data_IF_924750490848
#
_entry.id   IF_924750490848
#
_cell.length_a   1.000
_cell.length_b   1.000
_cell.length_c   1.000
_cell.angle_alpha   90.00
_cell.angle_beta   90.00
_cell.angle_gamma   90.00
#
_symmetry.space_group_name_H-M   'P 1'
#
loop_
_entity.id
_entity.type
_entity.pdbx_description
1 polymer ?
#
# COMPACT_ATOMS: atom_id res chain seq x y z
N UNK A 1 17.39 35.55 34.53
CA UNK A 1 15.93 36.31 34.52
C UNK A 1 16.02 36.45 32.58
N UNK A 2 15.07 35.58 32.03
CA UNK A 2 14.43 36.05 31.07
C UNK A 2 13.16 37.33 30.94
N UNK A 3 13.31 37.95 29.72
CA UNK A 3 11.92 38.19 29.25
C UNK A 3 10.75 37.92 28.28
N UNK A 4 9.90 37.37 28.92
CA UNK A 4 8.46 37.05 27.98
C UNK A 4 7.20 38.30 28.03
N UNK A 5 7.29 38.67 26.70
CA UNK A 5 6.05 39.08 26.49
C UNK A 5 4.48 38.09 26.23
N UNK A 6 3.57 37.90 27.26
CA UNK A 6 2.52 36.96 27.05
C UNK A 6 2.25 38.03 26.53
N UNK A 7 1.63 39.04 26.34
CA UNK A 7 0.41 39.97 25.19
C UNK A 7 1.55 41.29 25.07
N UNK A 8 0.45 42.27 24.48
CA UNK A 8 1.36 43.40 23.89
C UNK A 8 0.65 43.98 25.20
N UNK A 9 1.61 44.55 26.06
CA UNK A 9 1.90 45.06 27.08
C UNK A 9 2.17 44.82 28.68
N UNK A 10 2.31 43.87 28.78
CA UNK A 10 2.48 43.09 29.88
C UNK A 10 4.09 42.20 30.13
N UNK A 11 4.98 43.10 30.75
CA UNK A 11 6.16 42.44 30.70
C UNK A 11 5.82 42.20 32.45
N UNK A 12 6.36 40.10 32.49
CA UNK A 12 6.13 39.64 33.47
C UNK A 12 7.60 39.43 33.98
N UNK A 13 8.52 39.34 35.07
CA UNK A 13 9.67 38.62 35.60
C UNK A 13 9.48 37.67 36.21
N UNK A 14 10.08 36.38 35.11
CA UNK A 14 9.93 34.90 35.90
C UNK A 14 10.75 34.39 36.56
N UNK A 15 11.09 33.71 37.19
CA UNK A 15 12.19 32.16 37.26
C UNK A 15 11.44 31.44 36.09
N UNK A 16 12.26 30.28 35.87
CA UNK A 16 11.51 28.70 34.94
C UNK A 16 12.59 27.93 35.86
N UNK A 17 11.43 26.85 35.96
CA UNK A 17 12.21 25.60 36.19
C UNK A 17 11.75 24.26 35.01
N UNK A 18 12.45 23.65 34.49
CA UNK A 18 12.39 22.65 33.50
C UNK A 18 11.80 21.02 34.56
N UNK A 19 10.76 20.84 34.57
CA UNK A 19 10.18 19.36 35.13
C UNK A 19 11.14 18.32 34.34
N UNK A 20 12.00 17.78 35.06
CA UNK A 20 12.59 16.72 34.56
C UNK A 20 12.01 15.24 34.11
N UNK A 21 10.40 15.16 34.79
CA UNK A 21 9.80 13.91 35.14
C UNK A 21 8.52 14.21 34.86
N UNK A 22 8.15 14.19 33.22
CA UNK A 22 6.31 14.21 33.17
C UNK A 22 6.09 13.03 33.48
N UNK A 23 6.81 11.78 33.97
CA UNK A 23 6.03 10.45 33.99
C UNK A 23 4.91 10.86 35.24
N UNK A 24 5.39 11.11 36.36
CA UNK A 24 4.60 11.30 37.59
C UNK A 24 3.48 12.16 37.57
N UNK A 25 3.25 13.07 36.48
CA UNK A 25 1.84 13.72 36.14
C UNK A 25 1.04 12.59 36.24
N UNK A 26 0.91 11.85 37.37
CA UNK A 26 -0.29 10.83 37.50
C UNK A 26 -0.97 11.86 38.20
N UNK A 27 -2.47 12.80 37.65
CA UNK A 27 -3.30 13.46 38.36
C UNK A 27 -2.95 14.35 39.34
N UNK A 28 -3.49 15.60 38.35
CA UNK A 28 -3.48 16.95 39.04
C UNK A 28 -2.28 17.45 39.45
N UNK A 29 -1.08 16.84 39.82
CA UNK A 29 -0.09 17.62 40.31
C UNK A 29 1.08 18.40 39.66
N UNK A 30 0.69 19.08 38.69
CA UNK A 30 1.76 20.31 38.00
C UNK A 30 1.38 21.32 39.05
N UNK A 31 0.49 21.73 39.52
CA UNK A 31 0.34 22.91 40.35
C UNK A 31 0.94 22.99 41.77
N UNK A 32 0.15 21.25 42.37
CA UNK A 32 0.12 21.12 43.74
C UNK A 32 1.64 20.76 43.99
N UNK A 33 2.38 20.24 43.29
CA UNK A 33 4.05 19.72 44.14
C UNK A 33 5.26 20.49 43.53
N UNK A 34 5.16 21.31 43.36
CA UNK A 34 5.95 22.73 42.24
C UNK A 34 4.77 23.80 43.05
N UNK A 35 5.46 24.52 43.85
CA UNK A 35 5.24 25.89 44.24
C UNK A 35 5.24 27.17 42.75
N UNK A 36 4.69 26.50 41.92
CA UNK A 36 4.60 27.45 40.72
C UNK A 36 3.17 28.09 40.42
N UNK A 37 3.57 29.51 40.46
CA UNK A 37 2.60 30.52 40.27
C UNK A 37 1.93 30.36 38.80
N UNK A 38 2.29 29.73 37.86
CA UNK A 38 2.04 29.72 36.31
C UNK A 38 2.55 28.66 35.79
N UNK A 39 1.94 27.69 35.30
CA UNK A 39 2.42 26.49 34.40
C UNK A 39 2.16 26.80 33.23
N UNK A 40 2.79 26.54 32.02
CA UNK A 40 3.01 26.59 30.63
C UNK A 40 3.44 25.40 30.27
N UNK A 41 2.95 24.68 30.00
CA UNK A 41 2.73 23.02 28.90
C UNK A 41 1.40 22.91 28.24
N UNK A 42 1.90 22.11 27.31
CA UNK A 42 0.92 21.25 26.40
C UNK A 42 0.02 19.70 27.37
N UNK A 43 -1.19 21.31 27.99
CA UNK A 43 -2.31 20.34 28.88
C UNK A 43 -3.35 20.63 28.20
N UNK A 44 -3.68 19.20 28.08
CA UNK A 44 -4.76 19.27 27.44
C UNK A 44 -6.30 19.98 28.61
N UNK A 45 -7.27 20.90 28.40
CA UNK A 45 -8.32 21.24 29.24
C UNK A 45 -9.16 19.71 29.30
N UNK A 46 -9.32 19.85 30.35
CA UNK A 46 -10.31 18.47 31.12
C UNK A 46 -11.16 18.88 32.43
N UNK A 47 -12.49 18.67 32.44
CA UNK A 47 -13.20 19.03 33.44
C UNK A 47 -12.43 18.21 34.96
N UNK A 48 -12.02 17.38 35.01
CA UNK A 48 -11.53 16.89 36.23
C UNK A 48 -10.32 18.21 36.96
N UNK A 49 -9.55 18.39 35.85
CA UNK A 49 -8.54 19.50 36.07
C UNK A 49 -8.81 20.63 36.08
N UNK A 50 -9.96 21.22 36.01
CA UNK A 50 -10.67 22.23 36.03
C UNK A 50 -10.86 22.97 37.48
N UNK A 51 -11.53 21.54 37.62
CA UNK A 51 -11.63 21.35 39.36
C UNK A 51 -10.64 21.81 40.44
N UNK A 52 -9.38 21.41 39.97
CA UNK A 52 -8.02 22.36 40.94
C UNK A 52 -7.48 23.06 40.49
N UNK A 53 -7.08 23.41 38.97
CA UNK A 53 -6.64 24.75 37.93
C UNK A 53 -7.83 25.30 37.34
N UNK A 54 -7.70 26.66 37.04
CA UNK A 54 -8.06 27.37 35.98
C UNK A 54 -6.95 27.76 34.67
N UNK A 55 -7.98 27.42 33.91
CA UNK A 55 -6.81 27.56 32.35
C UNK A 55 -7.70 28.81 31.10
N UNK A 56 -6.97 29.21 30.99
CA UNK A 56 -6.86 30.22 29.78
C UNK A 56 -7.52 30.02 28.41
N UNK A 57 -7.96 30.87 27.70
CA UNK A 57 -8.86 29.99 26.56
C UNK A 57 -7.57 29.37 26.20
N UNK A 58 -8.10 28.21 25.09
CA UNK A 58 -7.34 27.59 24.14
C UNK A 58 -6.56 28.28 23.05
N UNK A 59 -5.10 28.59 22.97
CA UNK A 59 -4.90 29.28 21.75
C UNK A 59 -4.26 28.48 20.44
N UNK A 60 -4.36 26.85 20.81
CA UNK A 60 -4.54 25.89 19.83
C UNK A 60 -5.99 25.12 19.96
N UNK A 61 -6.84 24.95 18.51
CA UNK A 61 -7.91 24.34 18.58
C UNK A 61 -7.06 22.86 19.02
N UNK A 62 -7.93 21.87 19.77
CA UNK A 62 -7.73 20.95 20.73
C UNK A 62 -7.61 20.22 18.74
N UNK A 63 -6.70 19.56 18.63
CA UNK A 63 -6.62 17.95 17.09
C UNK A 63 -7.19 17.07 18.26
N UNK A 64 -8.18 16.62 17.66
CA UNK A 64 -8.90 15.71 18.17
C UNK A 64 -7.87 14.23 18.64
N UNK A 65 -8.58 13.29 18.96
CA UNK A 65 -7.27 12.10 19.22
C UNK A 65 -7.31 11.43 18.14
N UNK A 66 -6.19 11.55 17.65
CA UNK A 66 -5.16 11.00 16.00
C UNK A 66 -4.92 9.85 16.45
N UNK A 67 -4.65 8.48 15.53
CA UNK A 67 -4.31 7.43 15.61
C UNK A 67 -2.57 7.42 14.96
N UNK A 68 -1.45 7.25 15.55
CA UNK A 68 -0.32 6.71 15.08
C UNK A 68 0.10 5.52 14.41
N UNK A 69 0.40 5.43 13.56
CA UNK A 69 1.00 4.07 13.21
C UNK A 69 2.08 3.92 12.51
N UNK A 70 3.18 3.15 12.40
CA UNK A 70 4.26 2.35 11.85
C UNK A 70 3.95 2.79 10.17
N UNK A 71 4.72 2.95 9.60
CA UNK A 71 4.15 3.51 8.05
C UNK A 71 4.91 1.99 7.55
N UNK A 72 3.85 1.01 6.77
CA UNK A 72 4.38 -0.20 6.57
C UNK A 72 5.88 0.05 5.65
N UNK A 73 6.57 -0.91 5.39
CA UNK A 73 8.27 -1.18 4.99
C UNK A 73 7.46 -1.54 4.24
N UNK A 74 8.04 -1.14 2.71
CA UNK A 74 7.43 -1.51 1.37
C UNK A 74 8.92 -2.76 0.82
N UNK A 75 8.92 -3.73 1.11
CA UNK A 75 9.94 -4.49 0.81
C UNK A 75 10.02 -4.07 -1.38
N UNK A 76 11.25 -3.62 -1.47
CA UNK A 76 11.33 -2.87 -2.75
C UNK A 76 12.09 -4.18 -3.66
N UNK A 77 11.53 -5.04 -3.86
CA UNK A 77 12.38 -6.50 -4.93
C UNK A 77 12.37 -5.91 -6.16
N UNK A 78 13.93 -5.86 -7.04
CA UNK A 78 13.86 -5.30 -7.95
C UNK A 78 13.33 -5.96 -9.46
N UNK A 79 12.87 -7.51 -8.98
CA UNK A 79 11.92 -8.41 -9.67
C UNK A 79 10.29 -8.01 -9.42
N UNK A 80 9.91 -6.94 -8.67
CA UNK A 80 8.33 -6.91 -8.68
C UNK A 80 7.75 -6.67 -10.07
N UNK A 81 8.31 -6.21 -10.87
CA UNK A 81 7.57 -6.46 -12.30
C UNK A 81 7.17 -7.66 -12.66
N UNK A 82 7.58 -8.50 -12.19
CA UNK A 82 8.15 -9.98 -12.52
C UNK A 82 7.09 -10.83 -11.95
N UNK A 83 6.54 -10.12 -10.76
CA UNK A 83 5.40 -11.19 -9.83
C UNK A 83 4.34 -10.68 -10.29
N UNK A 84 3.86 -9.55 -11.38
CA UNK A 84 2.82 -9.46 -11.90
C UNK A 84 2.24 -10.55 -12.65
N UNK A 85 3.03 -11.46 -13.00
CA UNK A 85 2.86 -12.62 -13.80
C UNK A 85 2.89 -13.91 -12.99
N UNK A 86 1.99 -14.69 -13.17
CA UNK A 86 2.24 -15.75 -12.00
C UNK A 86 3.14 -16.81 -12.93
N UNK A 87 4.22 -17.41 -12.10
CA UNK A 87 5.08 -18.56 -12.70
C UNK A 87 4.60 -19.81 -13.87
N UNK A 88 3.33 -20.41 -13.78
CA UNK A 88 2.58 -20.82 -14.09
C UNK A 88 2.69 -20.80 -15.52
N UNK A 89 2.29 -19.33 -15.87
CA UNK A 89 2.08 -18.31 -17.32
C UNK A 89 3.04 -18.15 -17.71
N UNK A 90 4.09 -17.77 -16.77
CA UNK A 90 5.38 -18.00 -17.37
C UNK A 90 6.07 -19.00 -18.17
N UNK A 91 5.78 -20.11 -17.88
CA UNK A 91 5.81 -21.57 -18.52
C UNK A 91 5.24 -21.49 -19.01
N UNK A 92 3.87 -21.46 -19.88
CA UNK A 92 3.37 -21.35 -20.45
C UNK A 92 3.84 -20.51 -22.20
N UNK A 93 4.09 -19.56 -22.02
CA UNK A 93 4.86 -18.57 -22.62
C UNK A 93 6.00 -19.25 -23.07
N UNK A 94 6.92 -19.66 -21.92
CA UNK A 94 8.34 -20.50 -22.74
C UNK A 94 7.76 -21.71 -23.53
N UNK A 95 6.45 -22.41 -23.39
CA UNK A 95 6.84 -23.29 -23.66
C UNK A 95 6.16 -23.36 -25.46
N UNK A 96 5.20 -22.56 -25.09
CA UNK A 96 4.06 -21.86 -26.66
C UNK A 96 5.40 -21.12 -27.66
N UNK A 97 6.20 -20.58 -26.83
CA UNK A 97 7.90 -19.93 -27.85
C UNK A 97 8.49 -21.13 -28.55
N UNK A 98 8.60 -22.34 -27.73
CA UNK A 98 9.42 -23.25 -28.73
C UNK A 98 8.32 -24.12 -29.24
N UNK A 99 7.40 -24.06 -28.95
CA UNK A 99 5.76 -24.85 -29.88
C UNK A 99 5.58 -24.48 -31.22
N UNK A 100 5.78 -23.34 -31.22
CA UNK A 100 5.27 -22.09 -32.59
C UNK A 100 7.12 -22.62 -33.08
N UNK A 101 8.11 -22.34 -32.30
CA UNK A 101 9.34 -21.92 -33.46
C UNK A 101 8.98 -23.95 -33.88
N UNK A 102 8.83 -24.91 -33.12
CA UNK A 102 9.52 -26.10 -33.64
C UNK A 102 7.81 -26.27 -34.96
N UNK A 103 6.81 -25.50 -35.05
CA UNK A 103 5.74 -25.85 -36.00
C UNK A 103 6.30 -25.28 -37.13
N UNK A 104 6.96 -23.93 -36.97
CA UNK A 104 7.50 -23.72 -38.24
C UNK A 104 8.69 -23.93 -38.76
N UNK A 105 9.45 -24.88 -38.12
CA UNK A 105 10.16 -25.59 -38.92
C UNK A 105 10.03 -26.73 -39.24
N UNK A 106 8.78 -27.33 -39.07
CA UNK A 106 8.32 -28.72 -39.54
C UNK A 106 7.30 -27.99 -40.62
N UNK A 107 6.82 -26.63 -41.11
CA UNK A 107 6.28 -26.48 -42.00
C UNK A 107 7.15 -25.82 -43.16
N UNK A 108 8.58 -25.08 -42.68
CA UNK A 108 9.21 -25.23 -43.89
C UNK A 108 10.05 -25.89 -44.39
N UNK A 109 10.00 -27.47 -43.61
CA UNK A 109 11.05 -28.81 -44.00
C UNK A 109 10.06 -29.70 -44.98
N UNK A 110 8.46 -29.46 -44.64
CA UNK A 110 7.66 -30.35 -45.48
C UNK A 110 6.39 -29.77 -46.49
N UNK A 111 7.01 -28.29 -46.76
CA UNK A 111 6.31 -27.53 -47.70
C UNK A 111 7.15 -27.59 -49.26
N UNK A 112 6.72 -28.25 -50.17
CA UNK A 112 7.31 -28.15 -51.39
C UNK A 112 7.10 -26.16 -51.60
N UNK A 113 6.97 -25.42 -51.29
CA UNK A 113 7.15 -24.13 -51.43
C UNK A 113 7.96 -23.01 -50.90
N UNK A 114 8.83 -23.64 -49.88
CA UNK A 114 10.05 -23.36 -49.18
C UNK A 114 11.21 -22.99 -50.41
N UNK A 115 11.81 -22.07 -49.87
CA UNK A 115 13.07 -21.56 -50.70
C UNK A 115 13.57 -22.80 -50.79
N UNK A 116 14.15 -23.76 -49.52
CA UNK A 116 14.71 -24.76 -49.48
C UNK A 116 14.35 -26.06 -50.32
N UNK A 117 13.01 -25.92 -50.87
CA UNK A 117 12.57 -26.69 -51.82
C UNK A 117 12.61 -26.42 -53.06
N UNK A 118 12.39 -25.22 -53.16
CA UNK A 118 12.07 -24.82 -54.78
C UNK A 118 13.53 -23.87 -54.98
N UNK A 119 14.37 -24.09 -54.83
CA UNK A 119 15.55 -23.38 -55.32
C UNK A 119 16.16 -22.02 -56.46
N UNK A 120 15.51 -23.45 -57.47
CA UNK A 120 15.34 -22.65 -58.87
C UNK A 120 14.62 -21.29 -59.60
N UNK A 121 12.78 -21.32 -58.34
CA UNK A 121 12.14 -20.41 -58.67
C UNK A 121 11.85 -19.19 -57.46
N UNK A 122 13.12 -19.21 -56.77
CA UNK A 122 13.91 -17.95 -56.01
C UNK A 122 15.04 -17.50 -55.97
N UNK A 123 15.44 -17.87 -56.99
CA UNK A 123 17.31 -17.73 -57.42
C UNK A 123 17.45 -16.35 -57.26
N UNK A 124 16.69 -15.10 -57.87
CA UNK A 124 17.02 -14.01 -57.47
C UNK A 124 16.22 -13.15 -57.25
N UNK A 125 15.55 -13.91 -55.56
CA UNK A 125 14.90 -13.17 -55.02
C UNK A 125 16.01 -12.48 -53.73
N UNK A 126 15.54 -11.37 -53.61
CA UNK A 126 16.25 -10.61 -52.55
C UNK A 126 16.45 -10.62 -51.11
N UNK A 127 15.19 -12.04 -50.73
CA UNK A 127 14.84 -12.16 -49.85
C UNK A 127 15.22 -13.74 -49.54
N UNK A 128 16.74 -14.46 -49.24
CA UNK A 128 16.61 -15.38 -49.09
C UNK A 128 17.33 -16.01 -48.07
N UNK A 129 16.09 -16.23 -47.17
CA UNK A 129 16.10 -16.54 -45.79
C UNK A 129 15.81 -18.33 -45.38
N UNK A 130 16.60 -18.72 -45.61
CA UNK A 130 16.71 -20.99 -45.37
C UNK A 130 16.33 -20.49 -43.62
N UNK A 131 14.89 -21.32 -43.51
CA UNK A 131 14.37 -21.11 -42.31
C UNK A 131 14.99 -22.57 -41.60
N UNK A 132 16.49 -22.00 -40.76
CA UNK A 132 16.77 -23.40 -40.03
C UNK A 132 16.02 -23.51 -38.36
N UNK A 133 16.56 -24.34 -37.76
CA UNK A 133 15.42 -24.19 -36.45
C UNK A 133 16.31 -22.86 -35.28
N UNK A 134 17.26 -21.94 -35.23
CA UNK A 134 18.18 -20.97 -35.15
C UNK A 134 17.29 -20.06 -35.73
N UNK A 135 17.13 -19.74 -36.97
CA UNK A 135 16.34 -18.67 -37.36
C UNK A 135 14.73 -18.45 -37.19
N UNK A 136 14.02 -19.36 -36.54
CA UNK A 136 12.75 -19.97 -36.74
C UNK A 136 12.75 -19.47 -34.90
N UNK A 137 13.64 -19.39 -34.33
CA UNK A 137 13.77 -19.29 -32.54
C UNK A 137 13.89 -17.69 -32.81
N UNK A 138 15.10 -17.49 -33.89
CA UNK A 138 15.13 -15.52 -33.74
C UNK A 138 14.11 -15.02 -33.90
N UNK A 139 13.46 -15.69 -35.48
CA UNK A 139 12.08 -14.99 -35.86
C UNK A 139 11.27 -15.06 -34.79
N UNK A 140 10.67 -15.80 -33.68
CA UNK A 140 9.97 -16.22 -32.62
C UNK A 140 9.98 -15.05 -31.69
N UNK A 141 11.48 -14.80 -31.46
CA UNK A 141 11.87 -13.83 -30.40
C UNK A 141 11.85 -12.50 -31.30
N UNK A 142 12.13 -11.98 -32.18
CA UNK A 142 12.39 -10.46 -32.60
C UNK A 142 10.72 -10.01 -32.78
N UNK A 143 9.71 -11.25 -33.41
CA UNK A 143 8.41 -11.11 -33.58
C UNK A 143 7.69 -10.59 -31.91
N UNK A 144 8.29 -11.38 -30.90
CA UNK A 144 7.45 -10.41 -29.61
C UNK A 144 7.36 -9.16 -29.18
N UNK A 145 9.15 -8.66 -29.95
CA UNK A 145 9.31 -7.19 -29.81
C UNK A 145 8.55 -5.94 -30.56
N UNK A 146 8.22 -5.06 -30.42
CA UNK A 146 7.76 -4.47 -31.24
C UNK A 146 8.50 -3.73 -32.40
N UNK A 147 10.01 -3.87 -32.02
CA UNK A 147 10.41 -3.70 -33.71
C UNK A 147 9.96 -4.80 -34.37
N UNK A 148 9.79 -5.78 -34.27
CA UNK A 148 9.60 -7.01 -35.32
C UNK A 148 11.08 -7.20 -35.68
N UNK A 149 11.05 -8.79 -36.53
CA UNK A 149 12.29 -8.85 -36.76
C UNK A 149 12.23 -10.24 -37.90
N UNK A 150 13.05 -9.97 -39.12
CA UNK A 150 12.91 -11.14 -40.03
C UNK A 150 11.68 -11.28 -41.07
N UNK A 151 11.64 -11.79 -42.51
CA UNK A 151 10.83 -11.52 -43.06
C UNK A 151 9.93 -12.83 -42.90
N UNK A 152 8.81 -12.63 -43.10
CA UNK A 152 7.60 -13.95 -42.69
C UNK A 152 7.72 -15.15 -44.02
N UNK A 153 7.37 -16.02 -43.33
CA UNK A 153 7.79 -17.57 -44.50
C UNK A 153 6.76 -17.27 -45.03
N UNK A 154 8.13 -17.62 -46.41
CA UNK A 154 6.93 -17.30 -47.83
C UNK A 154 5.58 -18.29 -48.18
N UNK A 155 5.59 -19.66 -47.50
CA UNK A 155 4.69 -20.81 -47.45
C UNK A 155 3.00 -19.97 -46.74
N UNK A 156 2.12 -20.32 -47.09
CA UNK A 156 0.80 -19.45 -46.25
C UNK A 156 0.41 -20.41 -45.29
N UNK A 157 1.13 -21.60 -44.98
CA UNK A 157 0.83 -22.18 -43.52
C UNK A 157 1.77 -21.69 -42.58
N UNK A 158 2.99 -21.31 -43.29
CA UNK A 158 4.01 -20.53 -42.55
C UNK A 158 3.16 -19.17 -41.87
N UNK A 159 2.71 -18.54 -42.67
CA UNK A 159 2.20 -16.91 -42.82
C UNK A 159 0.03 -17.23 -41.64
N UNK A 160 -0.27 -17.94 -41.48
CA UNK A 160 -0.60 -18.31 -40.48
C UNK A 160 -0.53 -18.51 -39.36
N UNK A 161 0.58 -19.27 -39.06
CA UNK A 161 1.20 -19.55 -38.33
C UNK A 161 1.84 -18.27 -37.45
N UNK A 162 2.71 -17.93 -37.91
CA UNK A 162 3.17 -16.44 -38.18
C UNK A 162 1.95 -15.28 -37.66
N UNK A 163 0.58 -15.13 -37.98
CA UNK A 163 -0.13 -14.41 -37.94
C UNK A 163 -0.89 -14.83 -36.32
N UNK A 164 -0.89 -15.79 -35.81
CA UNK A 164 -1.33 -16.68 -34.55
C UNK A 164 -0.38 -16.23 -33.72
N UNK A 165 0.99 -16.28 -33.83
CA UNK A 165 2.03 -15.92 -33.14
C UNK A 165 2.36 -14.26 -32.95
N UNK A 166 1.78 -13.66 -33.54
CA UNK A 166 1.75 -12.35 -33.22
C UNK A 166 0.37 -11.74 -32.33
N UNK A 167 -1.16 -12.32 -33.01
CA UNK A 167 -1.80 -11.92 -31.58
C UNK A 167 -1.63 -12.49 -30.54
N UNK A 168 -1.15 -13.91 -30.46
CA UNK A 168 -0.73 -14.57 -29.09
C UNK A 168 0.57 -13.47 -28.55
N UNK A 169 0.95 -13.03 -28.95
CA UNK A 169 2.18 -12.17 -28.63
C UNK A 169 1.45 -10.77 -28.15
N UNK A 170 0.48 -10.39 -29.03
CA UNK A 170 0.03 -9.14 -28.27
C UNK A 170 -0.89 -8.81 -26.99
N UNK A 171 -1.79 -10.00 -27.29
CA UNK A 171 -2.80 -10.82 -26.30
C UNK A 171 -1.88 -10.48 -24.78
N UNK A 172 -0.62 -11.31 -24.69
CA UNK A 172 -0.05 -11.51 -23.52
C UNK A 172 0.31 -10.21 -22.97
N UNK A 173 1.23 -9.28 -24.40
CA UNK A 173 1.50 -8.16 -23.66
C UNK A 173 0.38 -7.03 -23.18
N UNK A 174 -0.75 -7.10 -23.89
CA UNK A 174 -1.50 -6.49 -23.15
C UNK A 174 -2.23 -6.74 -21.70
N UNK A 175 -2.05 -8.19 -21.81
CA UNK A 175 -2.57 -8.30 -20.35
C UNK A 175 -1.23 -8.18 -19.08
N UNK A 176 -0.44 -8.56 -19.86
CA UNK A 176 0.45 -8.25 -19.10
C UNK A 176 0.93 -6.33 -18.14
N UNK A 177 -0.01 -5.74 -19.42
CA UNK A 177 0.59 -4.24 -18.74
C UNK A 177 -0.65 -3.46 -18.36
N UNK A 178 -1.96 -4.44 -18.33
CA UNK A 178 -2.86 -4.62 -17.40
C UNK A 178 -2.80 -4.76 -16.59
N UNK A 179 -2.63 -5.92 -15.90
CA UNK A 179 -2.07 -6.83 -14.84
C UNK A 179 -0.63 -5.54 -13.83
N UNK A 180 0.08 -5.21 -14.63
CA UNK A 180 1.14 -4.38 -14.26
C UNK A 180 0.43 -3.06 -13.26
N UNK A 181 -0.87 -2.46 -14.26
CA UNK A 181 -1.21 -1.14 -14.15
C UNK A 181 -2.12 -1.56 -12.60
N UNK A 182 -2.99 -2.58 -13.05
CA UNK A 182 -3.65 -2.81 -11.94
C UNK A 182 -2.74 -2.98 -10.79
N UNK A 183 -2.05 -3.86 -10.23
CA UNK A 183 -0.66 -4.11 -9.46
C UNK A 183 -0.05 -2.23 -9.17
N UNK A 184 0.00 -1.53 -9.95
CA UNK A 184 0.82 -0.02 -9.17
C UNK A 184 -0.46 0.76 -8.69
N UNK A 185 -1.68 0.41 -9.29
CA UNK A 185 -2.97 1.06 -8.17
C UNK A 185 -2.88 1.05 -6.98
N UNK A 186 -3.20 -0.71 -6.83
CA UNK A 186 -3.46 -1.60 -5.42
C UNK A 186 -2.33 -0.93 -4.69
N UNK A 187 -1.72 -0.67 -5.04
CA UNK A 187 0.21 -0.78 -4.17
C UNK A 187 -0.16 0.67 -3.09
N UNK A 188 -0.94 1.53 -3.78
CA UNK A 188 -1.30 2.48 -3.78
C UNK A 188 -2.49 2.83 -2.77
N UNK A 189 -3.31 1.99 -2.15
CA UNK A 189 -4.78 1.92 -1.97
C UNK A 189 -4.65 1.54 -0.42
N UNK A 190 -3.32 0.66 0.06
CA UNK A 190 -3.85 -0.04 1.33
C UNK A 190 -2.89 1.32 2.40
N UNK A 191 -4.20 2.37 2.91
CA UNK A 191 -3.85 2.48 4.63
C UNK A 191 -4.83 1.72 4.97
N UNK A 192 -4.47 0.74 5.97
CA UNK A 192 -4.97 -0.26 6.45
C UNK A 192 -6.00 -0.16 7.23
N UNK A 193 -5.68 1.68 7.84
CA UNK A 193 -7.14 1.84 8.79
C UNK A 193 -6.63 2.89 8.70
N UNK A 194 -8.31 3.65 8.75
CA UNK A 194 -8.87 5.39 8.46
C UNK A 194 -9.33 5.36 9.43
N UNK A 195 -9.96 4.95 10.41
CA UNK A 195 -11.16 5.16 11.25
C UNK A 195 -11.01 4.28 12.41
N UNK A 196 -11.07 4.89 13.93
CA UNK A 196 -11.40 3.96 15.39
C UNK A 196 -12.23 2.67 15.08
N UNK A 197 -13.54 3.05 14.23
CA UNK A 197 -14.66 1.62 13.92
C UNK A 197 -13.60 0.78 13.31
N UNK A 198 -12.80 1.09 12.28
CA UNK A 198 -12.04 0.19 11.38
C UNK A 198 -10.96 -0.42 12.55
N UNK A 199 -10.46 0.24 13.20
CA UNK A 199 -9.43 -0.19 14.30
C UNK A 199 -10.15 -1.52 15.60
N UNK A 200 -11.06 -1.24 15.72
CA UNK A 200 -12.22 -1.80 16.71
C UNK A 200 -12.70 -3.19 16.25
N UNK A 201 -12.91 -3.29 14.82
CA UNK A 201 -13.28 -4.45 14.37
C UNK A 201 -11.93 -5.39 13.92
N UNK A 202 -11.34 -5.19 13.73
CA UNK A 202 -9.80 -5.61 13.91
C UNK A 202 -9.27 -6.54 14.69
N UNK A 203 -8.87 -7.86 14.50
CA UNK A 203 -8.12 -8.23 15.54
C UNK A 203 -6.47 -8.24 15.68
N UNK A 204 -5.81 -7.90 14.53
CA UNK A 204 -4.58 -7.96 13.78
C UNK A 204 -3.47 -7.32 14.48
N UNK A 205 -4.25 -5.77 14.62
CA UNK A 205 -2.90 -5.03 14.81
C UNK A 205 -3.51 -4.49 16.36
N UNK A 206 -2.10 -4.29 17.08
CA UNK A 206 -2.80 -4.33 18.73
C UNK A 206 -2.67 -2.46 18.54
N UNK A 207 -4.10 -2.08 19.76
CA UNK A 207 -3.78 -0.42 19.80
C UNK A 207 -3.39 -0.38 21.30
N UNK A 208 -2.90 1.09 21.59
CA UNK A 208 -3.41 1.18 23.05
C UNK A 208 -3.22 2.78 22.72
N UNK A 209 -3.72 3.47 23.61
CA UNK A 209 -3.46 5.01 24.47
C UNK A 209 -1.95 4.89 25.10
N UNK A 210 -1.35 6.41 24.82
CA UNK A 210 0.02 6.77 25.43
C UNK A 210 -0.31 6.75 27.21
N UNK A 211 0.56 5.97 27.49
CA UNK A 211 0.54 5.69 29.30
C UNK A 211 0.09 7.34 29.87
N UNK A 212 -0.80 7.49 30.79
CA UNK A 212 -0.53 8.95 31.37
C UNK A 212 -1.20 9.80 30.49
N UNK A 213 -1.71 10.08 29.45
CA UNK A 213 -1.76 10.89 28.41
C UNK A 213 -3.65 11.28 28.74
N UNK A 214 -4.03 12.44 28.28
CA UNK A 214 -5.41 12.70 28.39
C UNK A 214 -6.44 11.37 27.75
N UNK A 215 -5.81 11.15 26.49
CA UNK A 215 -6.66 9.99 25.52
C UNK A 215 -7.12 8.55 26.56
N UNK A 216 -5.93 8.02 27.29
CA UNK A 216 -6.07 7.06 27.94
C UNK A 216 -7.25 7.52 29.46
N UNK A 217 -6.94 8.26 30.07
CA UNK A 217 -8.21 9.22 30.67
C UNK A 217 -9.89 8.79 29.93
N UNK A 218 -9.68 9.60 28.98
CA UNK A 218 -10.92 9.96 28.16
C UNK A 218 -11.48 8.47 28.02
N UNK A 219 -10.41 6.87 27.62
CA UNK A 219 -11.28 5.75 27.07
C UNK A 219 -11.89 5.03 28.23
N UNK A 220 -10.68 5.25 29.27
CA UNK A 220 -10.78 4.58 30.87
C UNK A 220 -12.23 4.85 31.30
N UNK A 221 -12.77 5.94 31.14
CA UNK A 221 -13.49 6.82 31.81
C UNK A 221 -15.31 6.23 31.08
N UNK A 222 -14.88 6.23 29.61
CA UNK A 222 -15.96 5.72 28.91
C UNK A 222 -16.27 4.18 28.94
N UNK A 223 -15.10 2.98 29.28
CA UNK A 223 -15.60 1.91 29.84
C UNK A 223 -16.20 1.84 30.81
N UNK A 224 -15.49 2.56 32.32
CA UNK A 224 -16.39 3.01 33.43
C UNK A 224 -18.14 3.24 33.53
N UNK A 225 -17.96 4.52 32.39
CA UNK A 225 -19.16 4.97 32.58
C UNK A 225 -20.26 3.67 31.99
N UNK A 226 -19.53 3.38 30.83
CA UNK A 226 -20.72 1.73 30.10
C UNK A 226 -20.50 0.95 30.94
N UNK A 227 -19.94 0.61 31.62
CA UNK A 227 -19.55 -0.59 32.74
C UNK A 227 -21.06 -0.21 33.83
N UNK A 228 -20.91 1.01 34.09
CA UNK A 228 -21.99 1.43 35.62
C UNK A 228 -23.41 1.24 34.66
N UNK A 229 -23.48 2.05 33.83
CA UNK A 229 -24.72 1.73 32.91
C UNK A 229 -25.72 1.04 32.55
N UNK A 230 -24.60 -0.27 32.45
CA UNK A 230 -24.80 -1.59 32.01
C UNK A 230 -25.40 -2.19 33.64
N UNK A 231 -24.83 -2.00 34.34
CA UNK A 231 -25.12 -2.46 35.98
C UNK A 231 -26.30 -1.92 36.30
N UNK A 232 -26.63 -0.56 36.33
CA UNK A 232 -27.71 -0.36 36.71
C UNK A 232 -29.38 -0.36 35.27
N UNK A 233 -28.99 -0.58 34.31
CA UNK A 233 -29.84 -1.18 33.26
C UNK A 233 -30.65 -2.59 34.06
N UNK A 234 -29.46 -3.36 34.04
CA UNK A 234 -29.69 -5.17 34.32
C UNK A 234 -30.09 -5.01 35.75
N UNK A 235 -29.84 -4.18 36.68
CA UNK A 235 -30.49 -4.45 38.42
C UNK A 235 -31.88 -3.54 38.00
N UNK A 236 -32.41 -2.64 37.41
CA UNK A 236 -33.42 -1.93 37.16
C UNK A 236 -34.45 -2.86 36.12
N UNK A 237 -34.20 -4.24 35.51
CA UNK A 237 -34.81 -4.95 34.89
C UNK A 237 -35.35 -5.79 35.75
N UNK A 238 -34.09 -6.27 37.07
CA UNK A 238 -35.02 -7.34 37.92
C UNK A 238 -35.69 -6.38 38.85
N UNK A 239 -36.14 -5.13 39.22
CA UNK A 239 -37.35 -4.53 40.37
C UNK A 239 -37.99 -4.95 39.71
N UNK A 240 -39.03 -6.39 40.99
CA UNK A 240 -40.86 -6.75 40.39
C UNK A 240 -41.82 -5.20 40.51
N UNK A 241 -41.67 -4.99 39.25
CA UNK A 241 -42.85 -3.63 39.61
C UNK A 241 -43.45 -3.80 40.61
N UNK A 242 -43.10 -2.52 41.20
CA UNK A 242 -44.38 -2.49 42.44
C UNK A 242 -45.83 -1.56 41.69
N UNK A 243 -45.95 -2.43 41.18
CA UNK A 243 -48.16 -2.09 41.66
C UNK A 243 -48.30 -1.59 42.64
#
# INVERSE_FOLDING_TARGET
MGNWTVTRGMKLYYNYSLLKDFTHIRHYRVATVIEADIALAPLSVTAERESFIDFTFPYYDLVGITILMKKPESNDSLFKFMTVLELPVWGCIVGAYFFTSFLLWVFDRFSPYSYRNNKEKYKDDSEKREFTFKECLWFCMNSLTPQGGGEAPKNISGRIVAATWWLFGFIIIASYTANLAAFLTVSRLETPISSIDELAKQYKIKYAPSKGSAAESYFRRMAEIENKLFEYVLFAGDSPSLA
#
